data_IF_212850364146
#
_entry.id   IF_212850364146
#
_cell.length_a   1.000
_cell.length_b   1.000
_cell.length_c   1.000
_cell.angle_alpha   90.00
_cell.angle_beta   90.00
_cell.angle_gamma   90.00
#
_symmetry.space_group_name_H-M   'P 1'
#
loop_
_entity.id
_entity.type
_entity.pdbx_description
1 polymer ?
#
# COMPACT_ATOMS: atom_id res chain seq x y z
N UNK A 1 0.34 12.01 6.46
CA UNK A 1 0.99 12.96 5.38
C UNK A 1 0.00 13.20 3.87
N UNK A 2 -0.49 12.21 3.76
CA UNK A 2 -1.18 11.85 2.24
C UNK A 2 -2.69 12.86 2.18
N UNK A 3 -3.34 12.46 3.11
CA UNK A 3 -4.04 13.47 3.50
C UNK A 3 -4.31 15.00 3.30
N UNK A 4 -2.61 15.41 4.50
CA UNK A 4 -2.61 16.74 4.30
C UNK A 4 -2.22 17.34 2.97
N UNK A 5 -1.57 16.40 1.82
CA UNK A 5 -1.23 16.77 0.72
C UNK A 5 -2.54 16.90 -0.36
N UNK A 6 -3.39 15.94 0.06
CA UNK A 6 -4.86 16.55 -0.83
C UNK A 6 -5.36 18.22 -0.09
N UNK A 7 -5.45 18.18 1.24
CA UNK A 7 -5.88 19.47 1.84
C UNK A 7 -4.90 20.76 1.09
N UNK A 8 -3.78 20.58 0.62
CA UNK A 8 -3.21 21.77 0.20
C UNK A 8 -3.41 21.75 -1.18
N UNK A 9 -3.57 20.50 -2.07
CA UNK A 9 -3.92 20.42 -3.24
C UNK A 9 -5.16 21.51 -3.97
N UNK A 10 -5.80 20.95 -3.05
CA UNK A 10 -7.74 21.70 -3.01
C UNK A 10 -7.66 23.03 -2.41
N UNK A 11 -6.87 23.57 -1.52
CA UNK A 11 -6.29 24.92 -1.33
C UNK A 11 -6.03 25.83 -2.77
N UNK A 12 -5.01 24.97 -3.39
CA UNK A 12 -4.35 25.44 -4.69
C UNK A 12 -5.82 25.68 -5.61
N UNK A 13 -5.21 23.89 -6.24
CA UNK A 13 -7.08 24.35 -6.62
C UNK A 13 -8.18 25.34 -6.74
N UNK A 14 -8.79 25.61 -5.66
CA UNK A 14 -10.01 26.35 -5.07
C UNK A 14 -8.82 27.74 -5.82
N UNK A 15 -8.28 28.22 -5.54
CA UNK A 15 -7.25 29.61 -5.86
C UNK A 15 -7.02 29.78 -7.42
N UNK A 16 -7.20 28.32 -8.06
CA UNK A 16 -7.23 28.29 -9.87
C UNK A 16 -8.83 28.11 -10.22
N UNK A 17 -9.76 28.06 -9.38
CA UNK A 17 -11.02 27.57 -9.95
C UNK A 17 -11.20 26.23 -11.08
N UNK A 18 -9.86 25.26 -9.95
CA UNK A 18 -10.43 24.11 -10.57
C UNK A 18 -10.68 22.80 -9.77
N UNK A 19 -11.26 22.19 -10.28
CA UNK A 19 -11.65 21.03 -9.40
C UNK A 19 -11.14 20.16 -10.44
N UNK A 20 -10.39 19.33 -9.66
CA UNK A 20 -10.20 17.62 -10.13
C UNK A 20 -11.22 16.44 -9.72
N UNK A 21 -11.46 15.54 -10.51
CA UNK A 21 -11.78 14.29 -10.10
C UNK A 21 -10.84 13.58 -9.28
N UNK A 22 -11.15 12.76 -8.34
CA UNK A 22 -10.10 11.82 -7.15
C UNK A 22 -10.84 10.77 -7.94
N UNK A 23 -9.44 9.99 -8.34
CA UNK A 23 -10.31 8.14 -8.81
C UNK A 23 -8.96 7.66 -7.58
N UNK A 24 -9.43 6.70 -7.00
CA UNK A 24 -8.59 6.16 -6.29
C UNK A 24 -8.94 4.09 -6.41
N UNK A 25 -7.37 4.08 -6.91
CA UNK A 25 -7.85 2.14 -7.03
C UNK A 25 -7.05 1.69 -5.93
N UNK A 26 -7.36 0.72 -5.88
CA UNK A 26 -7.07 -0.10 -4.98
C UNK A 26 -6.82 -1.59 -4.98
N UNK A 27 -6.00 -2.80 -5.07
CA UNK A 27 -6.79 -4.34 -5.13
C UNK A 27 -7.56 -4.74 -4.06
N UNK A 28 -7.47 -4.51 -2.67
CA UNK A 28 -7.99 -5.21 -1.45
C UNK A 28 -8.44 -4.03 -0.55
N UNK A 29 -9.29 -3.43 -0.07
CA UNK A 29 -9.19 -2.65 1.24
C UNK A 29 -10.93 -2.51 1.23
N UNK A 30 -10.80 -2.93 2.86
CA UNK A 30 -12.06 -3.39 3.90
C UNK A 30 -13.38 -2.31 4.14
N UNK A 31 -12.23 -0.60 3.81
CA UNK A 31 -13.44 0.31 3.87
C UNK A 31 -12.89 1.54 2.83
N UNK A 32 -13.36 1.38 1.83
CA UNK A 32 -12.66 1.95 0.62
C UNK A 32 -13.32 3.55 0.70
N UNK A 33 -14.80 3.57 1.44
CA UNK A 33 -15.43 4.82 1.07
C UNK A 33 -14.89 6.13 2.37
N UNK A 34 -14.85 5.50 3.51
CA UNK A 34 -13.88 5.85 4.77
C UNK A 34 -12.44 6.26 4.44
N UNK A 35 -11.84 5.58 4.15
CA UNK A 35 -10.04 5.80 3.66
C UNK A 35 -9.95 7.16 2.70
N UNK A 36 -10.94 6.87 1.29
CA UNK A 36 -10.91 7.99 0.55
C UNK A 36 -11.64 9.26 0.83
N UNK A 37 -12.65 8.84 2.01
CA UNK A 37 -12.96 10.61 2.78
C UNK A 37 -11.79 10.70 3.29
N UNK A 38 -11.72 9.98 4.16
CA UNK A 38 -10.45 10.22 5.38
C UNK A 38 -9.28 11.25 4.03
N UNK A 39 -8.51 10.39 3.20
CA UNK A 39 -7.92 10.60 2.47
C UNK A 39 -8.06 12.62 2.04
N UNK A 40 -9.20 12.82 1.15
CA UNK A 40 -9.97 13.73 0.82
C UNK A 40 -9.77 14.65 2.05
N UNK A 41 -10.20 14.38 2.99
CA UNK A 41 -10.29 15.28 4.15
C UNK A 41 -12.05 15.65 4.02
N UNK A 42 -12.46 15.46 3.80
CA UNK A 42 -14.26 15.24 3.30
C UNK A 42 -14.78 14.64 4.43
N UNK A 43 -16.50 14.97 6.02
CA UNK A 43 -16.76 14.34 6.83
C UNK A 43 -17.37 13.75 6.02
N UNK A 44 -17.52 12.13 6.59
CA UNK A 44 -18.59 11.40 5.69
C UNK A 44 -19.53 11.34 6.94
N UNK A 45 -20.95 11.51 6.27
CA UNK A 45 -22.09 11.49 7.57
C UNK A 45 -21.95 10.18 7.78
N UNK A 46 -21.78 9.82 9.11
CA UNK A 46 -22.23 8.38 9.79
C UNK A 46 -23.98 8.46 9.28
N UNK A 47 -24.02 7.66 8.65
CA UNK A 47 -25.50 6.98 8.56
C UNK A 47 -25.24 6.26 9.93
N UNK A 48 -26.19 6.53 11.11
CA UNK A 48 -26.54 5.66 12.13
C UNK A 48 -27.34 4.16 11.61
N UNK A 49 -26.53 3.23 11.95
CA UNK A 49 -27.04 1.32 12.12
C UNK A 49 -27.96 1.42 10.82
N UNK A 50 -27.73 0.65 10.16
CA UNK A 50 -28.60 -0.49 9.81
C UNK A 50 -27.57 -1.90 10.28
N UNK A 51 -28.13 -2.79 10.40
CA UNK A 51 -27.70 -4.00 10.66
C UNK A 51 -27.40 -4.68 9.52
N UNK A 52 -25.58 -5.16 9.87
CA UNK A 52 -25.53 -5.97 8.81
C UNK A 52 -26.33 -7.65 8.72
N UNK A 53 -27.39 -7.48 7.72
CA UNK A 53 -27.74 -9.03 7.36
C UNK A 53 -27.51 -9.19 5.74
N UNK A 54 -26.19 -9.75 5.25
CA UNK A 54 -26.58 -10.31 4.22
C UNK A 54 -25.46 -11.40 3.57
N UNK A 55 -25.06 -12.22 3.99
CA UNK A 55 -23.76 -12.86 3.43
C UNK A 55 -24.41 -13.06 1.87
N UNK A 56 -22.99 -13.27 0.77
CA UNK A 56 -23.65 -13.01 -0.75
C UNK A 56 -23.78 -14.29 -0.84
N UNK A 57 -25.01 -14.55 -1.63
CA UNK A 57 -25.25 -15.46 -2.71
C UNK A 57 -24.80 -15.35 -4.32
N UNK A 58 -24.11 -16.15 -4.16
CA UNK A 58 -23.68 -16.38 -6.01
C UNK A 58 -24.82 -16.59 -6.66
N UNK A 59 -25.23 -15.56 -7.43
CA UNK A 59 -26.14 -16.24 -8.48
C UNK A 59 -26.11 -15.09 -9.97
N UNK A 60 -26.12 -15.71 -11.39
CA UNK A 60 -25.80 -14.97 -12.31
C UNK A 60 -27.61 -14.66 -12.98
N UNK A 61 -28.04 -13.05 -12.88
CA UNK A 61 -28.96 -13.17 -13.95
C UNK A 61 -28.50 -11.65 -14.43
N UNK A 62 -28.88 -11.66 -15.79
CA UNK A 62 -28.94 -11.26 -17.50
C UNK A 62 -29.96 -9.97 -16.53
N UNK A 63 -29.70 -8.51 -16.64
CA UNK A 63 -30.76 -7.40 -17.98
C UNK A 63 -29.73 -6.33 -17.70
N UNK A 64 -29.31 -5.82 -19.03
CA UNK A 64 -29.15 -4.64 -19.50
C UNK A 64 -30.45 -3.85 -19.54
N UNK A 65 -30.48 -2.47 -18.69
CA UNK A 65 -30.68 -0.95 -19.22
C UNK A 65 -30.01 -0.04 -19.04
N UNK A 66 -30.00 0.90 -20.31
CA UNK A 66 -29.27 1.85 -20.42
C UNK A 66 -29.65 2.92 -19.75
N UNK A 67 -28.39 3.78 -18.93
CA UNK A 67 -28.72 4.69 -18.20
C UNK A 67 -28.59 6.35 -19.41
N UNK A 68 -29.47 6.84 -18.90
CA UNK A 68 -29.88 7.97 -19.71
C UNK A 68 -28.89 9.15 -19.40
N UNK A 69 -27.96 9.90 -20.31
CA UNK A 69 -27.41 10.88 -20.16
C UNK A 69 -28.92 12.38 -20.08
N UNK A 70 -28.39 13.08 -18.98
CA UNK A 70 -28.96 14.24 -19.17
C UNK A 70 -29.72 15.40 -17.97
N UNK A 71 -29.33 15.90 -17.08
CA UNK A 71 -29.67 17.03 -16.41
C UNK A 71 -27.96 17.99 -16.25
N UNK A 72 -28.91 19.27 -16.63
CA UNK A 72 -27.31 20.19 -16.47
C UNK A 72 -27.65 20.28 -14.84
N UNK A 73 -26.76 20.68 -14.09
CA UNK A 73 -27.10 20.96 -12.80
C UNK A 73 -26.40 22.51 -12.36
N UNK A 74 -27.10 23.16 -12.01
CA UNK A 74 -26.83 24.80 -11.79
C UNK A 74 -26.04 25.22 -10.73
N UNK A 75 -24.87 26.03 -11.15
CA UNK A 75 -23.55 26.67 -10.51
C UNK A 75 -24.41 27.54 -9.18
N UNK A 76 -24.37 26.36 -7.95
CA UNK A 76 -24.31 26.95 -6.44
C UNK A 76 -25.02 26.59 -5.46
N UNK A 77 -24.72 24.74 -4.97
CA UNK A 77 -24.94 24.59 -3.99
C UNK A 77 -23.75 23.97 -3.26
N UNK A 78 -23.69 24.42 -1.26
CA UNK A 78 -22.73 23.66 -0.68
C UNK A 78 -22.61 22.07 -0.88
N UNK A 79 -21.42 21.91 -1.27
CA UNK A 79 -21.60 20.17 -1.45
C UNK A 79 -22.06 19.77 -0.50
N UNK A 80 -23.31 18.87 -1.01
CA UNK A 80 -23.99 17.81 -0.27
C UNK A 80 -22.78 17.42 -0.40
N UNK A 81 -22.15 15.56 0.77
CA UNK A 81 -21.86 15.07 1.10
C UNK A 81 -22.59 13.84 0.38
N UNK A 82 -21.52 14.01 -1.07
CA UNK A 82 -22.28 12.90 -2.20
C UNK A 82 -21.29 11.53 -2.21
N UNK A 83 -22.20 10.43 -1.69
CA UNK A 83 -21.13 8.97 -1.34
C UNK A 83 -20.11 8.84 -2.08
N UNK A 84 -19.06 8.71 -1.96
CA UNK A 84 -17.86 8.17 -2.54
C UNK A 84 -18.27 7.06 -3.29
N UNK A 85 -18.46 6.59 -4.73
CA UNK A 85 -18.98 5.27 -5.07
C UNK A 85 -18.61 4.60 -5.26
N UNK A 86 -18.12 3.31 -5.10
CA UNK A 86 -17.16 2.30 -5.01
C UNK A 86 -17.69 1.29 -6.07
N UNK A 87 -16.81 1.07 -6.80
CA UNK A 87 -17.08 -0.22 -7.56
C UNK A 87 -16.02 -1.20 -7.58
N UNK A 88 -17.13 -2.65 -6.59
CA UNK A 88 -16.48 -3.75 -6.27
C UNK A 88 -15.98 -4.84 -7.53
N UNK A 89 -16.77 -4.78 -8.69
CA UNK A 89 -16.93 -5.55 -9.50
C UNK A 89 -15.75 -5.59 -10.52
N UNK A 90 -14.96 -6.48 -10.58
CA UNK A 90 -14.14 -6.68 -11.77
C UNK A 90 -14.78 -7.12 -13.13
N UNK A 91 -14.70 -6.08 -14.39
CA UNK A 91 -14.75 -6.64 -15.42
C UNK A 91 -13.25 -7.43 -16.56
N UNK A 92 -12.35 -7.17 -15.85
CA UNK A 92 -11.30 -7.65 -16.16
C UNK A 92 -11.16 -9.29 -16.55
N UNK A 93 -11.09 -10.03 -17.46
CA UNK A 93 -11.08 -11.13 -17.54
C UNK A 93 -9.71 -12.04 -16.37
N UNK A 94 -10.37 -12.92 -15.42
CA UNK A 94 -9.37 -13.73 -14.90
C UNK A 94 -9.45 -14.93 -15.10
N UNK A 95 -8.34 -15.61 -14.48
CA UNK A 95 -7.70 -16.79 -14.64
C UNK A 95 -8.54 -17.30 -13.45
N UNK A 96 -8.75 -18.68 -13.65
CA UNK A 96 -8.80 -19.80 -12.26
C UNK A 96 -7.93 -19.78 -11.50
N UNK A 97 -7.54 -19.43 -9.99
CA UNK A 97 -7.20 -19.48 -9.32
C UNK A 97 -6.77 -20.46 -8.34
N UNK A 98 -6.18 -21.14 -7.69
CA UNK A 98 -5.95 -22.50 -6.58
C UNK A 98 -5.32 -22.02 -5.87
N UNK A 99 -5.70 -21.78 -4.62
CA UNK A 99 -5.23 -21.40 -3.44
C UNK A 99 -4.75 -22.48 -2.88
N UNK A 100 -4.18 -23.23 -2.07
CA UNK A 100 -3.51 -24.37 -1.31
C UNK A 100 -2.47 -23.74 -0.22
N UNK A 101 -3.34 -24.66 0.76
CA UNK A 101 -2.60 -24.32 2.18
C UNK A 101 -2.06 -25.78 2.75
N UNK A 102 -1.10 -25.67 3.13
CA UNK A 102 0.24 -26.88 3.03
C UNK A 102 0.96 -26.52 4.18
N UNK A 103 0.04 -27.96 5.19
CA UNK A 103 1.28 -28.52 6.45
C UNK A 103 2.80 -28.93 6.28
N UNK A 104 3.49 -28.14 6.10
CA UNK A 104 4.58 -28.92 5.98
C UNK A 104 5.37 -30.15 7.13
N UNK A 105 5.87 -31.41 6.73
CA UNK A 105 6.33 -32.47 7.77
C UNK A 105 7.69 -31.66 7.54
N UNK A 106 8.50 -31.16 6.56
CA UNK A 106 9.73 -30.85 7.36
C UNK A 106 9.89 -28.64 7.45
N UNK A 107 10.84 -28.35 7.20
CA UNK A 107 10.83 -26.99 7.72
C UNK A 107 9.67 -26.44 6.05
N UNK A 108 9.40 -25.42 6.79
CA UNK A 108 8.70 -24.64 5.57
C UNK A 108 9.62 -24.28 4.39
N UNK A 109 10.88 -24.02 4.25
CA UNK A 109 11.80 -23.33 3.33
C UNK A 109 12.22 -24.72 3.02
N UNK A 110 12.15 -25.83 3.18
CA UNK A 110 12.39 -27.06 2.88
C UNK A 110 11.43 -27.23 1.88
N UNK A 111 10.01 -27.28 2.41
CA UNK A 111 9.06 -27.46 1.61
C UNK A 111 8.85 -26.30 0.18
N UNK A 112 8.79 -25.36 0.51
CA UNK A 112 8.99 -24.56 -0.62
C UNK A 112 10.22 -24.50 -1.28
N UNK A 113 11.46 -25.02 -1.49
CA UNK A 113 12.39 -25.36 -2.23
C UNK A 113 12.01 -26.54 -2.99
N UNK A 114 11.40 -27.35 -2.48
CA UNK A 114 10.96 -28.71 -3.68
C UNK A 114 9.67 -28.10 -4.22
N UNK A 115 9.02 -27.49 -3.95
CA UNK A 115 7.58 -26.63 -4.76
C UNK A 115 8.21 -25.63 -5.55
N UNK A 116 9.38 -24.85 -5.31
CA UNK A 116 9.70 -24.32 -6.28
C UNK A 116 10.84 -25.38 -7.74
N UNK A 117 11.42 -25.97 -7.05
CA UNK A 117 12.56 -27.19 -8.22
C UNK A 117 11.05 -28.00 -8.82
N UNK A 118 10.24 -28.04 -8.35
CA UNK A 118 8.34 -28.98 -9.05
C UNK A 118 8.22 -28.10 -9.99
N UNK A 119 8.27 -26.85 -9.63
CA UNK A 119 7.61 -25.67 -10.74
C UNK A 119 7.97 -25.30 -11.53
N UNK A 120 10.05 -25.37 -11.37
CA UNK A 120 10.63 -24.93 -12.41
C UNK A 120 10.61 -26.24 -13.59
N UNK A 121 10.76 -27.78 -13.17
CA UNK A 121 11.07 -28.50 -13.95
C UNK A 121 9.87 -29.10 -14.84
N UNK A 122 8.23 -27.79 -14.69
CA UNK A 122 7.42 -27.77 -15.31
C UNK A 122 7.60 -26.85 -16.13
N UNK A 123 8.33 -25.81 -16.30
CA UNK A 123 8.72 -24.24 -16.90
C UNK A 123 7.47 -23.27 -16.18
N UNK A 124 7.34 -23.58 -15.30
CA UNK A 124 6.23 -22.55 -14.46
C UNK A 124 7.16 -21.57 -13.88
N UNK A 125 6.53 -20.02 -14.22
CA UNK A 125 6.87 -19.01 -14.00
C UNK A 125 6.77 -18.70 -12.61
N UNK A 126 7.61 -18.48 -11.25
CA UNK A 126 7.28 -18.80 -10.15
C UNK A 126 7.91 -17.48 -9.26
N UNK A 127 7.23 -16.73 -8.19
CA UNK A 127 7.67 -16.46 -7.04
C UNK A 127 7.24 -16.50 -5.81
N UNK A 128 8.39 -16.52 -4.95
CA UNK A 128 8.28 -17.33 -3.63
C UNK A 128 8.60 -16.03 -2.71
N UNK A 129 7.34 -16.10 -1.84
CA UNK A 129 7.65 -14.95 -0.59
C UNK A 129 8.26 -15.43 0.87
N UNK A 130 9.22 -14.84 1.08
CA UNK A 130 9.41 -14.86 2.69
C UNK A 130 9.49 -13.63 3.24
N UNK A 131 9.11 -14.10 4.42
CA UNK A 131 8.93 -13.18 5.60
C UNK A 131 10.38 -12.05 6.37
N UNK A 132 11.85 -13.08 5.74
CA UNK A 132 13.02 -12.05 6.05
C UNK A 132 13.94 -11.98 4.97
N UNK A 133 14.40 -11.10 4.67
CA UNK A 133 15.61 -10.57 3.86
C UNK A 133 16.55 -11.87 3.95
N UNK A 134 17.05 -12.54 4.87
CA UNK A 134 18.18 -13.69 5.27
C UNK A 134 17.67 -14.82 4.35
N UNK A 135 15.85 -14.93 4.75
CA UNK A 135 15.52 -15.97 4.11
C UNK A 135 15.18 -16.38 3.12
N UNK A 136 15.25 -14.93 2.09
CA UNK A 136 14.77 -14.73 0.86
C UNK A 136 16.37 -15.31 0.28
N UNK A 137 17.56 -14.70 0.77
CA UNK A 137 18.73 -14.87 -0.09
C UNK A 137 19.00 -16.82 0.12
N UNK A 138 18.50 -16.90 1.40
CA UNK A 138 18.74 -18.74 2.15
C UNK A 138 18.14 -19.55 0.50
N UNK A 139 17.14 -19.20 0.90
CA UNK A 139 15.76 -19.85 -0.27
C UNK A 139 16.16 -19.99 -1.61
N UNK A 140 16.45 -18.85 -2.14
CA UNK A 140 17.62 -18.76 -3.80
C UNK A 140 18.25 -19.40 -3.77
N UNK A 141 19.50 -19.06 -2.59
CA UNK A 141 20.90 -19.93 -2.64
C UNK A 141 20.64 -21.33 -2.89
N UNK A 142 19.94 -21.77 -1.86
CA UNK A 142 19.52 -23.59 -1.61
C UNK A 142 18.63 -24.31 -3.16
N UNK A 143 17.74 -23.12 -2.91
CA UNK A 143 17.04 -23.86 -4.68
C UNK A 143 18.16 -23.47 -5.48
N UNK A 144 18.63 -22.48 -6.01
CA UNK A 144 19.73 -23.06 -6.90
C UNK A 144 20.47 -24.05 -6.84
N UNK A 145 21.41 -24.15 -5.55
CA UNK A 145 22.23 -25.56 -5.35
C UNK A 145 21.45 -26.33 -5.68
N UNK A 146 20.07 -27.06 -5.71
CA UNK A 146 19.15 -28.30 -6.20
C UNK A 146 18.09 -27.84 -7.45
N UNK A 147 18.94 -27.04 -8.24
CA UNK A 147 17.96 -27.18 -9.26
C UNK A 147 18.53 -27.38 -10.60
N UNK A 148 19.79 -27.90 -10.34
CA UNK A 148 20.69 -28.48 -11.42
C UNK A 148 20.68 -27.32 -12.91
N UNK A 149 20.26 -27.46 -13.98
CA UNK A 149 20.25 -27.12 -14.77
C UNK A 149 19.42 -26.04 -14.98
N UNK A 150 18.51 -25.10 -13.73
CA UNK A 150 17.64 -24.25 -13.77
C UNK A 150 18.38 -23.20 -12.55
N UNK A 151 19.89 -23.38 -12.40
CA UNK A 151 20.44 -22.83 -11.10
C UNK A 151 20.23 -21.05 -11.79
N UNK A 152 21.02 -20.79 -12.91
CA UNK A 152 21.00 -19.65 -13.10
C UNK A 152 19.45 -19.17 -13.58
N UNK A 153 18.49 -19.56 -13.52
CA UNK A 153 17.21 -19.23 -13.56
C UNK A 153 16.57 -18.73 -12.62
N UNK A 154 17.18 -18.92 -11.13
CA UNK A 154 16.61 -18.62 -9.77
C UNK A 154 17.22 -17.20 -9.99
N UNK A 155 16.48 -16.08 -8.85
CA UNK A 155 17.16 -14.87 -8.33
C UNK A 155 16.39 -14.15 -6.92
N UNK A 156 17.43 -13.93 -6.13
CA UNK A 156 16.73 -12.99 -5.21
C UNK A 156 15.85 -12.26 -5.20
N UNK A 157 15.47 -11.00 -4.89
CA UNK A 157 15.23 -9.75 -4.64
C UNK A 157 14.45 -9.02 -3.57
N UNK A 158 15.04 -8.13 -3.36
CA UNK A 158 15.37 -7.57 -2.13
C UNK A 158 15.14 -5.76 -2.39
N UNK A 159 14.95 -4.66 -1.49
CA UNK A 159 14.77 -3.77 -1.45
C UNK A 159 15.81 -2.69 -1.40
N UNK A 160 17.00 -3.67 -0.66
CA UNK A 160 18.20 -3.29 -0.18
C UNK A 160 19.29 -3.64 -1.50
N UNK A 161 18.50 -4.00 -2.47
CA UNK A 161 19.63 -3.91 -3.65
C UNK A 161 19.73 -2.81 -4.31
N UNK A 162 20.68 -2.36 -5.02
CA UNK A 162 20.61 -1.02 -5.82
C UNK A 162 19.96 -1.16 -6.85
N UNK A 163 19.60 0.12 -6.98
CA UNK A 163 18.41 0.55 -8.59
C UNK A 163 18.67 -0.36 -9.57
N UNK A 164 19.70 -0.32 -10.45
CA UNK A 164 20.23 -1.18 -11.66
C UNK A 164 20.19 -2.42 -11.22
N UNK A 165 20.39 -3.38 -10.39
CA UNK A 165 20.30 -4.60 -10.09
C UNK A 165 19.07 -4.80 -9.58
N UNK A 166 18.11 -4.31 -8.98
CA UNK A 166 16.77 -4.62 -9.57
C UNK A 166 16.36 -4.55 -10.59
N UNK A 167 16.25 -3.57 -11.50
CA UNK A 167 16.12 -3.36 -13.07
C UNK A 167 16.92 -4.71 -13.89
N UNK A 168 17.54 -4.87 -13.63
CA UNK A 168 17.95 -6.00 -14.05
C UNK A 168 17.11 -7.65 -14.11
N UNK A 169 17.16 -7.66 -12.68
CA UNK A 169 16.34 -8.40 -12.42
C UNK A 169 14.73 -8.55 -13.22
N UNK A 170 14.17 -7.39 -12.48
CA UNK A 170 13.18 -7.26 -13.04
C UNK A 170 12.75 -7.39 -14.81
N UNK A 171 13.85 -7.19 -15.48
CA UNK A 171 14.23 -7.09 -17.26
C UNK A 171 14.11 -8.43 -17.44
N UNK A 172 14.85 -9.74 -16.35
CA UNK A 172 15.33 -11.01 -16.82
C UNK A 172 14.23 -11.96 -16.45
N UNK A 173 13.05 -11.11 -15.56
CA UNK A 173 11.84 -11.87 -14.97
C UNK A 173 11.10 -11.88 -16.11
N UNK A 174 10.81 -10.20 -16.93
CA UNK A 174 9.75 -10.03 -17.68
C UNK A 174 10.19 -10.63 -19.38
N UNK A 175 11.50 -10.89 -19.36
CA UNK A 175 12.18 -11.93 -20.87
C UNK A 175 11.83 -13.24 -20.66
N UNK A 176 11.68 -13.58 -19.60
CA UNK A 176 11.56 -15.29 -18.92
C UNK A 176 13.25 -15.66 -19.29
N UNK A 177 14.56 -15.21 -18.86
CA UNK A 177 15.74 -15.46 -18.93
C UNK A 177 15.32 -16.20 -17.39
N UNK A 178 14.70 -15.42 -16.21
CA UNK A 178 14.83 -15.92 -15.30
C UNK A 178 13.15 -16.72 -15.14
N UNK A 179 12.96 -18.14 -14.28
CA UNK A 179 12.04 -18.31 -14.24
C UNK A 179 11.11 -18.28 -12.64
N UNK A 180 12.33 -18.08 -11.49
CA UNK A 180 11.80 -18.16 -10.33
C UNK A 180 12.33 -16.38 -10.09
N UNK A 181 11.95 -15.95 -8.75
CA UNK A 181 12.13 -15.11 -8.14
C UNK A 181 11.77 -15.20 -6.58
N UNK A 182 12.69 -15.44 -5.56
CA UNK A 182 12.54 -14.78 -4.57
C UNK A 182 12.63 -13.69 -3.60
N UNK A 183 11.74 -13.04 -2.94
CA UNK A 183 11.21 -11.91 -2.98
C UNK A 183 11.20 -12.01 -1.08
N UNK A 184 10.58 -10.77 -0.59
CA UNK A 184 10.36 -10.03 0.44
C UNK A 184 9.10 -9.41 0.19
N UNK A 185 8.18 -8.31 0.78
CA UNK A 185 7.01 -7.66 0.35
C UNK A 185 7.54 -6.59 -0.92
N UNK A 186 8.48 -7.10 -1.06
CA UNK A 186 9.37 -6.15 -2.10
C UNK A 186 8.72 -5.63 -3.16
N UNK A 187 8.26 -6.89 -3.85
CA UNK A 187 7.08 -7.42 -5.15
C UNK A 187 5.76 -7.41 -5.28
N UNK A 188 5.41 -7.08 -3.36
CA UNK A 188 4.14 -7.15 -3.12
C UNK A 188 3.09 -5.67 -4.25
N UNK A 189 3.99 -4.85 -4.61
CA UNK A 189 2.70 -3.71 -5.02
C UNK A 189 4.14 -3.24 -6.30
N UNK A 190 3.17 -2.41 -7.71
CA UNK A 190 3.50 -1.42 -8.37
C UNK A 190 4.60 -2.10 -9.32
N UNK A 191 5.25 -3.46 -9.45
CA UNK A 191 5.94 -3.65 -10.38
C UNK A 191 5.72 -4.64 -11.40
N UNK A 192 5.74 -4.65 -12.55
CA UNK A 192 5.47 -5.15 -13.50
C UNK A 192 7.06 -6.46 -13.89
N UNK A 193 6.96 -7.67 -13.68
CA UNK A 193 7.56 -8.98 -13.54
C UNK A 193 6.85 -9.65 -14.85
N UNK A 194 6.18 -9.25 -15.19
CA UNK A 194 5.67 -10.57 -16.26
C UNK A 194 4.27 -11.11 -16.01
N UNK A 195 3.75 -11.84 -16.14
CA UNK A 195 3.07 -13.51 -15.95
C UNK A 195 4.08 -14.19 -15.60
N UNK A 196 2.89 -14.22 -14.29
CA UNK A 196 3.25 -15.61 -13.43
C UNK A 196 2.69 -16.76 -13.46
N UNK A 197 2.70 -18.08 -13.05
CA UNK A 197 2.01 -19.57 -12.94
C UNK A 197 1.67 -19.60 -11.19
N UNK A 198 2.59 -19.43 -10.58
CA UNK A 198 2.92 -19.88 -9.22
C UNK A 198 3.36 -19.11 -8.43
N UNK A 199 2.85 -18.72 -6.90
CA UNK A 199 2.80 -18.03 -6.13
C UNK A 199 3.21 -18.59 -4.93
N UNK A 200 4.09 -18.90 -4.30
CA UNK A 200 4.62 -19.55 -3.00
C UNK A 200 4.96 -18.39 -2.01
N UNK A 201 3.92 -18.51 -0.83
CA UNK A 201 3.94 -17.92 0.77
C UNK A 201 4.60 -19.05 1.67
N UNK A 202 5.66 -18.78 1.77
CA UNK A 202 6.68 -19.11 2.65
C UNK A 202 5.92 -18.54 4.43
N UNK A 203 4.95 -19.28 5.12
CA UNK A 203 4.17 -18.15 5.84
C UNK A 203 3.53 -17.32 5.98
N UNK A 204 2.86 -17.35 6.59
CA UNK A 204 0.95 -16.00 6.26
C UNK A 204 1.80 -14.85 6.46
N UNK A 205 1.42 -13.66 5.32
CA UNK A 205 1.91 -12.61 5.72
C UNK A 205 1.37 -11.87 7.11
N UNK A 206 0.62 -12.23 6.98
CA UNK A 206 0.44 -11.19 8.45
C UNK A 206 -1.13 -10.80 8.05
N UNK A 207 -1.57 -10.49 7.11
CA UNK A 207 -3.13 -9.87 6.75
C UNK A 207 -3.61 -10.47 5.80
N UNK A 208 -4.90 -10.67 5.70
CA UNK A 208 -5.62 -11.17 3.83
C UNK A 208 -5.22 -10.25 2.54
N UNK A 209 -5.02 -9.35 2.97
CA UNK A 209 -4.96 -7.86 1.82
C UNK A 209 -3.39 -8.59 1.87
N UNK A 210 -2.23 -8.57 2.52
CA UNK A 210 -1.14 -9.02 1.75
C UNK A 210 -0.93 -10.26 1.27
N UNK A 211 -1.62 -11.29 1.82
CA UNK A 211 -2.10 -12.53 1.02
C UNK A 211 -2.58 -12.12 -0.35
N UNK A 212 -3.67 -11.75 -0.84
CA UNK A 212 -4.45 -11.07 -1.66
C UNK A 212 -3.39 -10.34 -2.73
N UNK A 213 -2.98 -9.40 -2.31
CA UNK A 213 -1.86 -8.86 -3.37
C UNK A 213 -0.49 -9.90 -3.61
N UNK A 214 0.24 -10.25 -2.78
CA UNK A 214 1.06 -11.65 -3.13
C UNK A 214 0.28 -12.51 -4.18
N UNK A 215 -0.78 -12.91 -3.50
CA UNK A 215 -1.21 -13.70 -4.71
C UNK A 215 -1.86 -13.46 -6.11
N UNK A 216 -2.14 -12.04 -6.13
CA UNK A 216 -2.64 -11.50 -7.33
C UNK A 216 -1.46 -10.87 -8.26
N UNK A 217 -0.26 -11.94 -8.21
CA UNK A 217 0.93 -11.58 -8.80
C UNK A 217 0.50 -12.07 -9.95
N UNK A 218 0.13 -13.74 -9.75
CA UNK A 218 -0.48 -15.21 -10.67
C UNK A 218 -1.54 -15.30 -11.09
N UNK A 219 -1.62 -15.46 -12.55
CA UNK A 219 -3.16 -15.85 -13.07
C UNK A 219 -3.44 -14.40 -13.41
N UNK A 220 -2.49 -13.31 -14.64
CA UNK A 220 -2.82 -12.65 -15.14
C UNK A 220 -3.17 -13.16 -16.91
N UNK A 221 -4.01 -12.26 -17.41
CA UNK A 221 -4.99 -12.22 -18.72
C UNK A 221 -5.59 -13.76 -18.86
N UNK A 222 -6.30 -14.36 -18.07
CA UNK A 222 -7.25 -15.15 -17.83
C UNK A 222 -6.30 -16.96 -17.95
N UNK A 223 -4.92 -17.04 -17.21
CA UNK A 223 -3.98 -18.05 -17.07
C UNK A 223 -4.74 -18.53 -15.64
N UNK A 224 -4.89 -20.46 -15.80
CA UNK A 224 -4.53 -20.40 -14.50
C UNK A 224 -3.49 -20.62 -13.77
N UNK A 225 -3.55 -20.38 -11.93
CA UNK A 225 -2.11 -20.34 -11.68
C UNK A 225 -2.80 -20.69 -10.08
N UNK A 226 -1.56 -20.74 -9.66
CA UNK A 226 -1.84 -21.59 -8.29
C UNK A 226 -1.08 -20.42 -7.10
N UNK A 227 -1.55 -20.34 -5.57
CA UNK A 227 -1.37 -19.68 -4.52
C UNK A 227 -1.01 -21.06 -3.48
N UNK A 228 0.25 -21.24 -3.00
CA UNK A 228 1.00 -22.24 -2.28
C UNK A 228 1.13 -21.29 -1.29
N UNK A 229 0.58 -21.61 0.13
CA UNK A 229 0.93 -20.78 1.28
C UNK A 229 1.53 -22.64 2.15
N UNK A 230 2.52 -22.26 2.58
CA UNK A 230 3.21 -23.36 3.20
C UNK A 230 3.46 -22.64 4.59
N UNK A 231 2.77 -23.23 5.59
CA UNK A 231 2.66 -22.64 6.78
C UNK A 231 3.94 -22.73 8.07
N UNK A 232 4.23 -22.07 8.50
CA UNK A 232 5.29 -21.95 9.52
C UNK A 232 4.23 -22.50 11.00
N UNK A 233 5.29 -22.67 12.04
CA UNK A 233 4.63 -22.75 13.14
C UNK A 233 4.09 -21.78 14.29
N UNK A 234 3.63 -20.74 13.82
CA UNK A 234 3.40 -19.28 13.81
C UNK A 234 1.84 -20.00 14.15
N UNK A 235 1.19 -19.21 15.51
CA UNK A 235 -0.37 -19.47 15.52
C UNK A 235 -1.08 -18.98 14.31
N UNK A 236 -1.27 -18.08 13.63
CA UNK A 236 -2.09 -17.50 12.66
C UNK A 236 -1.69 -18.53 11.15
N UNK A 237 -0.75 -18.74 11.03
CA UNK A 237 -0.29 -20.14 10.17
C UNK A 237 -1.18 -21.41 10.40
N UNK A 238 -0.70 -21.81 11.34
CA UNK A 238 -1.65 -22.61 11.74
C UNK A 238 -3.30 -22.73 12.15
N UNK A 239 -3.42 -21.66 12.73
CA UNK A 239 -4.93 -21.55 12.31
C UNK A 239 -5.57 -21.81 11.38
N UNK A 240 -5.13 -20.96 10.18
CA UNK A 240 -5.78 -20.79 8.71
C UNK A 240 -5.61 -22.87 7.92
N UNK A 241 -3.95 -23.54 8.24
CA UNK A 241 -4.42 -24.81 8.12
C UNK A 241 -5.76 -25.75 8.21
N UNK A 242 -5.36 -25.39 9.64
CA UNK A 242 -6.81 -26.02 10.27
C UNK A 242 -8.42 -25.82 9.94
N UNK A 243 -8.30 -24.78 9.67
CA UNK A 243 -9.74 -23.59 9.40
C UNK A 243 -9.30 -22.43 8.56
N UNK A 244 -9.59 -23.20 7.36
CA UNK A 244 -9.69 -22.70 5.77
C UNK A 244 -10.02 -21.49 5.26
N UNK A 245 -11.52 -22.27 5.56
CA UNK A 245 -12.84 -21.41 5.26
C UNK A 245 -12.52 -20.35 6.22
N UNK A 246 -12.08 -20.10 7.16
CA UNK A 246 -12.05 -18.88 7.93
C UNK A 246 -11.32 -17.75 7.03
N UNK A 247 -9.97 -18.05 6.18
CA UNK A 247 -9.31 -17.54 5.40
C UNK A 247 -10.24 -16.77 4.59
N UNK A 248 -11.04 -17.14 3.78
CA UNK A 248 -11.98 -16.89 2.31
C UNK A 248 -12.77 -16.00 3.04
N UNK A 249 -13.47 -16.39 4.22
CA UNK A 249 -14.94 -15.96 4.82
C UNK A 249 -14.65 -14.51 5.56
N UNK A 250 -13.41 -14.53 5.65
CA UNK A 250 -13.13 -12.86 6.17
C UNK A 250 -12.36 -11.83 5.10
N UNK A 251 -13.46 -10.95 5.66
CA UNK A 251 -12.99 -9.77 4.82
C UNK A 251 -11.53 -8.65 5.15
N UNK A 252 -11.36 -8.45 4.08
CA UNK A 252 -9.99 -7.76 4.07
C UNK A 252 -10.17 -6.64 5.43
N UNK A 253 -8.66 -6.24 5.75
CA UNK A 253 -8.23 -5.88 6.75
C UNK A 253 -8.82 -3.88 6.17
N UNK A 254 -9.56 -3.35 7.59
CA UNK A 254 -9.69 -2.00 7.42
C UNK A 254 -8.36 -1.10 7.25
N UNK A 255 -8.55 -0.46 6.26
CA UNK A 255 -6.82 0.60 6.52
C UNK A 255 -7.54 1.69 7.43
N UNK A 256 -6.73 2.09 8.28
CA UNK A 256 -6.85 3.07 9.78
C UNK A 256 -5.73 4.13 9.19
N UNK A 257 -6.38 5.14 9.15
CA UNK A 257 -5.44 6.36 8.82
C UNK A 257 -5.80 7.34 10.48
N UNK A 258 -4.90 8.34 10.68
CA UNK A 258 -5.27 9.47 11.42
C UNK A 258 -4.94 10.60 10.70
N UNK A 259 -5.89 11.23 10.09
CA UNK A 259 -5.52 12.41 9.78
C UNK A 259 -5.41 13.53 10.41
N UNK A 260 -5.61 13.84 11.60
CA UNK A 260 -5.22 14.37 12.55
C UNK A 260 -4.68 14.56 13.54
N UNK A 261 -3.56 13.54 12.69
CA UNK A 261 -2.36 13.72 14.46
C UNK A 261 -1.64 14.96 13.84
N UNK A 262 -1.05 15.88 15.19
CA UNK A 262 -0.57 16.91 15.78
C UNK A 262 0.68 17.62 15.02
N UNK A 263 1.56 16.80 14.93
CA UNK A 263 2.79 16.42 14.54
C UNK A 263 3.01 16.58 12.76
N UNK A 264 2.02 15.72 12.61
CA UNK A 264 1.63 15.73 10.74
C UNK A 264 1.30 16.93 10.54
N UNK A 265 0.14 17.51 10.65
CA UNK A 265 -0.60 18.61 10.43
C UNK A 265 -0.09 19.45 10.80
N UNK A 266 0.60 20.01 12.03
CA UNK A 266 1.87 21.22 12.18
C UNK A 266 2.72 21.43 11.02
N UNK A 267 3.21 20.30 10.43
CA UNK A 267 4.27 20.51 9.49
C UNK A 267 3.85 20.59 8.31
N UNK A 268 2.18 20.42 7.63
CA UNK A 268 1.65 20.81 6.84
C UNK A 268 0.83 22.14 6.72
N UNK A 269 0.35 22.52 7.91
CA UNK A 269 0.09 23.76 8.09
C UNK A 269 1.08 24.68 7.64
N UNK A 270 2.99 24.37 7.96
CA UNK A 270 3.14 25.95 7.76
C UNK A 270 3.77 25.40 6.43
N UNK A 271 3.58 24.32 5.23
CA UNK A 271 4.04 23.97 3.98
C UNK A 271 2.71 24.79 3.52
N UNK A 272 1.63 24.43 3.98
CA UNK A 272 0.20 25.36 3.05
C UNK A 272 0.49 27.15 3.68
N UNK A 273 0.57 27.55 4.46
CA UNK A 273 0.96 28.94 4.20
C UNK A 273 1.69 29.56 3.84
N UNK A 274 2.95 28.79 3.39
CA UNK A 274 3.86 29.23 2.63
C UNK A 274 3.57 28.93 1.51
N UNK A 275 2.81 27.93 0.77
CA UNK A 275 1.98 27.80 -0.74
C UNK A 275 0.88 29.20 -0.98
N UNK A 276 0.57 29.34 0.17
CA UNK A 276 -0.93 30.20 -0.31
C UNK A 276 -1.04 30.60 1.35
N UNK A 277 -1.45 31.79 1.52
CA UNK A 277 -1.89 32.47 2.62
C UNK A 277 -3.08 31.81 3.45
N UNK A 278 -2.98 31.37 4.82
CA UNK A 278 -3.97 30.61 5.44
C UNK A 278 -4.88 31.56 5.80
N UNK A 279 -6.01 31.90 5.59
CA UNK A 279 -7.23 32.53 6.05
C UNK A 279 -7.94 31.78 7.30
N UNK A 280 -7.84 33.05 7.98
CA UNK A 280 -9.14 32.53 9.67
C UNK A 280 -10.25 31.93 9.44
N UNK A 281 -10.53 31.85 8.56
CA UNK A 281 -11.75 31.19 8.37
C UNK A 281 -11.96 29.54 7.30
N UNK A 282 -10.28 29.93 6.80
CA UNK A 282 -9.89 28.41 6.20
C UNK A 282 -10.85 27.23 6.73
N UNK A 283 -11.45 25.76 6.24
CA UNK A 283 -11.94 25.09 6.83
C UNK A 283 -11.25 23.90 7.55
N UNK A 284 -10.32 24.33 7.13
CA UNK A 284 -9.21 23.07 8.04
C UNK A 284 -8.55 23.41 9.26
N UNK A 285 -8.46 24.97 9.77
CA UNK A 285 -8.21 25.68 10.82
C UNK A 285 -9.97 24.39 12.01
N UNK A 286 -10.73 24.49 11.28
CA UNK A 286 -11.97 24.10 12.23
C UNK A 286 -11.82 22.59 13.45
N UNK A 287 -10.62 21.98 12.71
CA UNK A 287 -10.39 20.70 13.84
C UNK A 287 -9.83 20.95 14.73
N UNK A 288 -9.72 20.69 15.94
CA UNK A 288 -9.17 20.68 17.05
C UNK A 288 -7.37 20.52 17.33
N UNK A 289 -6.73 19.85 16.11
CA UNK A 289 -5.90 19.33 16.02
C UNK A 289 -5.02 20.20 15.26
N UNK A 290 -5.59 21.13 14.24
CA UNK A 290 -5.01 22.21 13.38
C UNK A 290 -5.24 23.74 14.16
N UNK A 291 -5.97 23.72 14.65
CA UNK A 291 -6.10 24.96 15.96
C UNK A 291 -5.04 24.57 17.08
N UNK A 292 -4.66 23.53 17.59
CA UNK A 292 -3.30 23.12 18.31
C UNK A 292 -2.10 23.63 17.70
N UNK A 293 -1.94 23.13 16.54
CA UNK A 293 -0.99 22.93 15.73
C UNK A 293 -0.63 24.58 15.75
N UNK A 294 -1.84 25.45 14.89
CA UNK A 294 -1.34 26.70 14.57
C UNK A 294 -0.92 27.71 15.56
N UNK A 295 -1.28 27.91 17.14
CA UNK A 295 -1.25 28.20 18.26
C UNK A 295 0.31 27.96 18.02
N UNK A 296 1.20 26.58 18.18
CA UNK A 296 2.22 25.98 18.32
C UNK A 296 2.80 27.01 17.42
N UNK A 297 2.26 26.83 16.00
CA UNK A 297 3.83 27.50 15.08
C UNK A 297 3.61 29.10 15.43
N UNK A 298 2.58 29.45 15.63
CA UNK A 298 2.66 31.02 16.26
C UNK A 298 3.44 31.31 17.13
N UNK A 299 3.83 30.46 18.28
CA UNK A 299 4.21 30.35 19.31
C UNK A 299 5.92 30.35 18.62
N UNK A 300 6.24 29.32 18.19
CA UNK A 300 7.12 29.35 17.47
C UNK A 300 7.79 30.57 16.36
N UNK A 301 6.83 31.42 16.17
CA UNK A 301 7.20 32.48 14.89
C UNK A 301 7.44 31.68 13.58
N UNK A 302 6.84 30.69 13.36
CA UNK A 302 6.90 30.08 11.96
C UNK A 302 5.60 30.18 11.22
N UNK A 303 5.05 30.70 11.94
CA UNK A 303 3.53 31.53 11.11
C UNK A 303 3.73 32.60 11.80
N UNK A 304 3.88 33.66 10.43
CA UNK A 304 3.25 34.68 11.16
C UNK A 304 1.84 35.82 10.71
N UNK A 305 1.22 36.22 11.94
CA UNK A 305 -0.05 36.47 11.49
C UNK A 305 -0.30 38.00 10.51
N UNK A 306 -0.85 37.95 9.67
CA UNK A 306 -1.17 39.80 9.03
C UNK A 306 -1.49 40.90 9.85
N UNK A 307 -1.38 41.98 9.53
CA UNK A 307 -1.86 43.31 10.26
C UNK A 307 -2.96 43.27 10.38
N UNK A 308 -3.75 42.84 9.93
CA UNK A 308 -5.88 42.41 9.71
C UNK A 308 -5.74 41.57 10.76
N UNK A 309 -5.12 40.75 10.87
CA UNK A 309 -5.75 39.42 11.45
C UNK A 309 -6.42 38.46 10.76
N UNK A 310 -6.60 38.45 9.81
CA UNK A 310 -7.25 37.71 8.58
C UNK A 310 -6.76 36.49 8.01
N UNK A 311 -5.20 36.75 8.12
CA UNK A 311 -4.67 35.25 7.29
C UNK A 311 -3.05 35.25 8.13
N UNK A 312 -2.76 33.98 7.66
CA UNK A 312 -1.15 33.88 8.37
C UNK A 312 -0.47 32.96 7.05
N UNK A 313 0.81 33.55 6.98
CA UNK A 313 1.93 33.33 6.31
C UNK A 313 2.81 32.35 7.12
N UNK A 314 3.72 31.78 6.27
CA UNK A 314 4.84 31.12 6.70
C UNK A 314 6.08 32.00 6.86
N UNK A 315 6.87 31.79 8.09
CA UNK A 315 8.15 32.59 7.58
C UNK A 315 9.11 32.06 7.20
N UNK A 316 8.95 30.82 7.00
CA UNK A 316 10.04 29.61 6.13
C UNK A 316 9.65 30.04 4.17
N UNK A 317 10.84 30.40 4.08
CA UNK A 317 10.77 29.93 2.56
C UNK A 317 9.82 29.11 1.69
N UNK A 318 10.64 27.78 2.51
CA UNK A 318 10.52 26.32 2.26
C UNK A 318 10.83 25.06 3.03
N UNK A 319 9.32 25.22 4.04
CA UNK A 319 8.98 24.61 4.95
C UNK A 319 9.24 22.79 4.75
N UNK A 320 8.69 22.93 3.48
CA UNK A 320 8.40 21.31 2.58
C UNK A 320 9.53 20.34 2.90
N UNK A 321 10.69 21.40 2.93
CA UNK A 321 12.11 20.42 3.16
C UNK A 321 12.29 19.75 4.41
N UNK A 322 11.25 20.26 5.41
CA UNK A 322 11.28 19.08 6.68
C UNK A 322 10.18 18.28 6.51
N UNK A 323 9.94 17.76 5.74
CA UNK A 323 8.70 17.14 5.45
C UNK A 323 8.58 15.83 4.69
N UNK A 324 8.94 14.69 5.46
CA UNK A 324 9.51 13.54 5.19
C UNK A 324 8.18 12.51 5.10
N UNK A 325 7.54 12.21 3.94
CA UNK A 325 6.54 11.61 3.42
C UNK A 325 6.49 10.11 3.91
N UNK A 326 7.62 9.71 4.05
CA UNK A 326 7.87 8.03 4.57
C UNK A 326 8.05 7.85 6.27
N UNK A 327 8.73 8.96 6.49
CA UNK A 327 9.27 8.80 7.96
C UNK A 327 8.11 9.82 9.03
N UNK A 328 8.24 9.82 10.52
CA UNK A 328 8.10 10.66 11.08
C UNK A 328 8.42 11.36 12.44
N UNK A 329 9.78 9.99 12.35
CA UNK A 329 10.56 10.31 13.02
C UNK A 329 12.16 11.13 12.33
N UNK A 330 13.33 11.03 13.67
CA UNK A 330 14.28 11.88 13.48
C UNK A 330 15.20 10.67 12.26
N UNK A 331 16.04 11.28 11.10
CA UNK A 331 16.69 9.90 10.37
C UNK A 331 17.99 10.41 10.95
N UNK A 332 18.51 9.14 10.98
CA UNK A 332 19.53 8.65 11.66
C UNK A 332 21.01 8.43 10.45
N UNK A 333 22.25 9.27 10.30
CA UNK A 333 23.05 8.90 9.34
C UNK A 333 24.17 8.19 9.78
N UNK A 334 23.92 6.83 8.83
CA UNK A 334 25.25 5.99 8.77
C UNK A 334 26.68 6.22 8.50
N UNK A 335 27.54 6.37 9.34
CA UNK A 335 29.29 6.78 8.92
C UNK A 335 29.76 5.59 8.51
N UNK A 336 30.82 5.55 8.02
CA UNK A 336 32.19 4.67 8.27
C UNK A 336 33.12 5.47 9.11
N UNK A 337 33.83 4.06 9.65
CA UNK A 337 34.91 4.62 10.35
C UNK A 337 35.67 5.83 10.43
N UNK A 338 35.98 6.32 8.74
CA UNK A 338 36.41 7.80 9.02
C UNK A 338 35.45 8.59 9.07
N UNK A 339 34.25 8.51 9.22
CA UNK A 339 32.80 9.62 9.23
C UNK A 339 32.31 10.53 8.27
N UNK A 340 32.76 9.40 7.23
CA UNK A 340 32.31 9.84 6.17
C UNK A 340 30.79 9.14 5.73
N UNK A 341 29.63 10.04 5.10
CA UNK A 341 28.24 9.61 5.58
C UNK A 341 28.09 8.01 4.26
N UNK A 342 27.91 6.97 4.67
CA UNK A 342 27.23 5.82 3.49
C UNK A 342 26.11 5.73 3.31
N UNK A 343 24.99 6.12 4.22
CA UNK A 343 23.64 5.95 4.41
C UNK A 343 22.86 6.49 4.94
N UNK A 344 21.34 6.53 5.12
CA UNK A 344 21.01 7.16 6.39
C UNK A 344 19.71 5.78 6.99
N UNK A 345 19.03 5.92 7.93
CA UNK A 345 18.19 4.92 8.19
C UNK A 345 16.99 5.73 9.24
N UNK A 346 15.92 5.44 9.01
CA UNK A 346 14.54 5.98 9.94
C UNK A 346 15.27 5.59 11.37
N UNK A 347 15.65 6.79 12.32
CA UNK A 347 15.24 6.16 13.65
C UNK A 347 14.50 5.04 14.44
N UNK A 348 13.10 4.60 13.99
CA UNK A 348 12.68 3.52 14.42
C UNK A 348 13.43 2.12 14.04
N UNK A 349 14.31 1.90 12.97
CA UNK A 349 15.01 1.58 12.33
C UNK A 349 16.54 1.20 13.00
N UNK A 350 17.12 2.03 13.34
CA UNK A 350 18.24 2.60 14.21
C UNK A 350 18.27 1.96 15.18
N UNK A 351 16.95 1.42 15.95
CA UNK A 351 17.68 1.25 17.01
C UNK A 351 16.87 -0.22 17.00
N UNK A 352 16.68 -0.93 15.88
CA UNK A 352 16.66 -2.51 15.75
C UNK A 352 17.68 -3.45 14.94
N UNK A 353 18.51 -2.24 14.69
CA UNK A 353 19.58 -2.88 13.84
C UNK A 353 20.77 -2.46 14.57
N UNK A 354 20.69 -1.75 15.61
CA UNK A 354 22.21 -1.78 16.75
C UNK A 354 21.77 -2.61 18.19
#
# INVERSE_FOLDING_TARGET
HISQLFRRLNRICARYAARPNFVFCTATVGNPEELAGNLLGRELVQEKGLPSENAFPFSPSSSSEPVALGKETSLNAPQESADIPVIRESGAPTGKRHMVFIDPEDSPSTTAIALLKAALARGLRTIVYCRSRRMTELIALWAADKAGSFAGRISAYRAGFLPEERREIEARMSDGQLLAVVTTSALELGIDIGSLDVCILVGYPGTVISTMQRGGRVGRAGQESAVLLVAGEDALDQYFIHQPEAFFGREPERAVINPDNDVIVKRHLECAAAELPLPSDDPWLRGPGAQAALRELEREGLLLKSADGREWVAARKRPQRHVDLRGCGASCTIVDAEGRPIGSVDGDQAYKET
#
